data_IF_958860462588
#
_entry.id   IF_958860462588
#
_cell.length_a   1.000
_cell.length_b   1.000
_cell.length_c   1.000
_cell.angle_alpha   90.00
_cell.angle_beta   90.00
_cell.angle_gamma   90.00
#
_symmetry.space_group_name_H-M   'P 1'
#
loop_
_entity.id
_entity.type
_entity.pdbx_description
1 polymer ?
#
# COMPACT_ATOMS: atom_id res chain seq x y z
N UNK A 1 18.86 -5.23 -4.36
CA UNK A 1 20.18 -5.61 -3.40
C UNK A 1 19.48 -5.76 -1.87
N UNK A 2 19.16 -6.75 -1.55
CA UNK A 2 18.61 -6.88 0.16
C UNK A 2 20.03 -6.46 1.05
N UNK A 3 20.01 -5.58 1.79
CA UNK A 3 21.08 -5.25 3.06
C UNK A 3 20.65 -5.45 4.28
N UNK A 4 21.41 -6.31 4.71
CA UNK A 4 21.11 -6.86 6.36
C UNK A 4 21.60 -5.50 7.47
N UNK A 5 22.90 -5.03 6.98
CA UNK A 5 23.36 -4.08 7.99
C UNK A 5 23.15 -3.00 7.49
N UNK A 6 23.30 -1.51 8.11
CA UNK A 6 23.34 -0.62 7.76
C UNK A 6 24.38 0.33 7.19
N UNK A 7 25.81 0.07 8.09
CA UNK A 7 26.62 0.11 7.65
C UNK A 7 26.77 0.00 5.86
N UNK A 8 26.41 -1.12 5.54
CA UNK A 8 26.60 -1.64 4.17
C UNK A 8 25.54 -0.98 3.53
N UNK A 9 24.27 -0.34 3.93
CA UNK A 9 23.52 0.78 2.99
C UNK A 9 23.96 1.74 2.82
N UNK A 10 24.65 2.53 3.93
CA UNK A 10 25.30 3.58 3.94
C UNK A 10 26.46 3.80 2.68
N UNK A 11 27.12 2.93 2.68
CA UNK A 11 28.15 2.61 1.64
C UNK A 11 27.46 2.32 0.04
N UNK A 12 26.64 1.36 0.00
CA UNK A 12 25.98 1.10 -1.28
C UNK A 12 25.66 2.51 -1.89
N UNK A 13 24.70 3.69 -0.76
CA UNK A 13 24.00 4.47 -1.35
C UNK A 13 25.25 5.58 -1.53
N UNK A 14 26.07 5.85 -1.23
CA UNK A 14 27.35 6.37 -1.45
C UNK A 14 27.61 6.28 -2.54
N UNK A 15 27.83 4.38 -3.39
CA UNK A 15 28.59 4.47 -4.48
C UNK A 15 28.19 5.08 -5.77
N UNK A 16 29.47 5.48 -6.20
CA UNK A 16 28.97 6.35 -7.60
C UNK A 16 29.75 5.84 -8.94
N UNK A 17 30.37 4.59 -8.70
CA UNK A 17 30.97 3.81 -9.66
C UNK A 17 31.38 2.68 -9.36
N UNK A 18 31.08 1.63 -10.46
CA UNK A 18 30.76 0.42 -9.84
C UNK A 18 31.75 -0.63 -11.26
N UNK A 19 33.07 -1.01 -11.06
CA UNK A 19 33.37 -1.46 -12.68
C UNK A 19 33.78 -0.25 -13.47
N UNK A 20 34.10 0.64 -12.98
CA UNK A 20 34.18 1.61 -14.18
C UNK A 20 33.23 2.09 -14.57
N UNK A 21 32.38 1.61 -14.74
CA UNK A 21 30.81 2.31 -14.74
C UNK A 21 30.10 2.81 -13.68
N UNK A 22 29.71 4.52 -14.55
CA UNK A 22 28.60 5.34 -12.90
C UNK A 22 27.41 4.81 -12.92
N UNK A 23 27.39 4.67 -11.46
CA UNK A 23 26.02 4.18 -10.92
C UNK A 23 25.79 5.00 -10.13
N UNK A 24 24.19 5.10 -10.31
CA UNK A 24 22.82 5.66 -8.77
C UNK A 24 22.56 4.56 -8.62
N UNK A 25 22.76 4.63 -7.09
CA UNK A 25 21.90 3.67 -6.15
C UNK A 25 20.86 4.33 -5.35
N UNK A 26 19.84 4.15 -5.40
CA UNK A 26 18.80 4.51 -4.66
C UNK A 26 17.92 3.10 -3.77
N UNK A 27 17.59 4.27 -2.63
CA UNK A 27 16.76 2.64 -1.61
C UNK A 27 15.22 2.58 -2.84
N UNK A 28 14.68 1.16 -2.52
CA UNK A 28 13.79 0.79 -3.40
C UNK A 28 12.39 0.96 -2.53
N UNK A 29 11.53 1.96 -3.22
CA UNK A 29 10.09 2.77 -2.94
C UNK A 29 9.30 1.35 -2.23
N UNK A 30 9.58 0.58 -2.99
CA UNK A 30 7.99 -0.22 -2.54
C UNK A 30 8.72 -1.47 -1.68
N UNK A 31 9.75 -2.36 -1.86
CA UNK A 31 10.05 -3.44 -1.17
C UNK A 31 10.31 -2.71 0.62
N UNK A 32 10.56 -1.46 0.62
CA UNK A 32 11.44 -0.43 2.18
C UNK A 32 9.93 0.02 2.63
N UNK A 33 8.56 -0.33 2.03
CA UNK A 33 7.82 0.11 2.51
C UNK A 33 6.23 -0.88 2.91
N UNK A 34 5.73 -0.43 3.78
CA UNK A 34 4.83 -1.28 4.02
C UNK A 34 3.48 -0.68 4.24
N UNK A 35 2.20 -1.62 4.11
CA UNK A 35 1.00 -1.01 4.11
C UNK A 35 -0.17 -1.74 5.55
N UNK A 36 -0.24 -0.71 6.53
CA UNK A 36 -1.14 -1.36 7.30
C UNK A 36 -2.64 -0.77 7.15
N UNK A 37 -3.49 -1.12 7.91
CA UNK A 37 -4.69 -0.89 7.87
C UNK A 37 -5.42 -0.93 9.10
N UNK A 38 -6.36 0.53 9.76
CA UNK A 38 -6.32 0.98 10.79
C UNK A 38 -8.09 1.28 10.91
N UNK A 39 -8.74 0.50 11.68
CA UNK A 39 -10.03 0.93 11.74
C UNK A 39 -10.45 1.62 13.24
N UNK A 40 -11.01 2.52 13.63
CA UNK A 40 -11.49 3.15 15.28
C UNK A 40 -12.92 4.00 14.75
N UNK A 41 -13.97 3.88 15.45
CA UNK A 41 -14.61 4.90 15.65
C UNK A 41 -14.43 6.43 15.71
N UNK A 42 -13.74 6.55 16.56
CA UNK A 42 -13.10 8.37 16.95
C UNK A 42 -12.52 9.02 15.38
N UNK A 43 -12.14 7.89 14.44
CA UNK A 43 -11.00 8.40 13.63
C UNK A 43 -12.40 8.72 12.35
N UNK A 44 -13.21 8.92 12.64
CA UNK A 44 -14.53 9.70 11.43
C UNK A 44 -13.86 10.89 11.01
N UNK A 45 -13.64 11.52 12.20
CA UNK A 45 -13.02 13.44 11.47
C UNK A 45 -12.08 13.10 11.24
N UNK A 46 -10.97 12.40 11.49
CA UNK A 46 -9.84 12.80 10.70
C UNK A 46 -9.93 13.06 9.47
N UNK A 47 -8.97 13.43 9.29
CA UNK A 47 -7.95 13.89 7.67
C UNK A 47 -6.59 13.14 7.72
N UNK A 48 -6.42 12.41 6.36
CA UNK A 48 -5.21 11.81 5.62
C UNK A 48 -4.09 12.72 6.40
N UNK A 49 -3.62 13.33 6.45
CA UNK A 49 -2.29 14.45 6.32
C UNK A 49 -1.97 14.13 7.96
N UNK A 50 -3.47 14.18 8.70
CA UNK A 50 -3.26 14.04 9.91
C UNK A 50 -2.33 13.17 10.91
N UNK A 51 -2.93 11.29 10.13
CA UNK A 51 -1.52 10.74 10.56
C UNK A 51 -0.19 10.75 10.40
N UNK A 52 -0.04 11.59 8.94
CA UNK A 52 1.69 11.49 8.75
C UNK A 52 2.21 12.01 9.66
N UNK A 53 1.04 13.19 10.26
CA UNK A 53 1.83 14.68 11.60
C UNK A 53 2.03 13.34 13.25
N UNK A 54 0.72 12.83 12.87
CA UNK A 54 0.61 12.15 14.49
C UNK A 54 1.66 10.97 14.41
N UNK A 55 2.00 9.97 13.30
CA UNK A 55 2.34 8.96 13.50
C UNK A 55 3.81 8.76 12.49
N UNK A 56 4.98 8.42 13.51
CA UNK A 56 6.45 8.55 13.26
C UNK A 56 6.49 7.99 11.70
N UNK A 57 6.95 7.76 10.80
CA UNK A 57 7.19 6.35 9.81
C UNK A 57 5.90 6.19 8.51
N UNK A 58 4.76 7.10 9.05
CA UNK A 58 3.80 7.10 7.74
C UNK A 58 3.91 8.25 7.01
N UNK A 59 3.93 7.47 5.66
CA UNK A 59 4.36 8.58 4.39
C UNK A 59 3.05 8.76 3.69
N UNK A 60 2.02 8.04 3.71
CA UNK A 60 0.75 8.50 3.56
C UNK A 60 -0.24 7.66 4.09
N UNK A 61 -1.30 8.49 4.27
CA UNK A 61 -2.47 7.65 4.86
C UNK A 61 -4.03 7.51 3.35
N UNK A 62 -4.36 6.68 3.52
CA UNK A 62 -5.88 6.85 2.77
C UNK A 62 -6.91 6.25 3.50
N UNK A 63 -8.46 6.71 3.23
CA UNK A 63 -9.40 6.20 3.72
C UNK A 63 -9.53 5.73 2.76
N UNK A 64 -10.68 4.40 3.06
CA UNK A 64 -11.47 3.71 2.39
C UNK A 64 -12.86 4.22 2.22
N UNK A 65 -13.03 4.14 0.85
CA UNK A 65 -14.26 4.03 0.89
C UNK A 65 -15.25 3.15 0.21
N UNK A 66 -16.59 3.21 0.71
CA UNK A 66 -17.54 2.16 0.16
C UNK A 66 -18.45 2.37 -0.49
N UNK A 67 -18.36 1.64 -1.84
CA UNK A 67 -19.46 2.06 -2.88
C UNK A 67 -20.93 1.25 -2.43
N UNK A 68 -22.01 1.83 -1.95
CA UNK A 68 -23.17 1.46 -1.92
C UNK A 68 -24.06 1.85 -2.68
N UNK A 69 -24.73 1.12 -3.16
CA UNK A 69 -25.84 2.01 -4.65
C UNK A 69 -25.13 2.89 -5.61
N UNK A 70 -24.88 3.94 -5.39
CA UNK A 70 -24.52 5.23 -6.38
C UNK A 70 -23.57 5.64 -5.11
N UNK A 71 -23.79 5.64 -4.25
CA UNK A 71 -23.39 6.78 -2.92
C UNK A 71 -22.10 5.90 -2.45
N UNK A 72 -20.64 6.89 -2.77
CA UNK A 72 -19.24 6.73 -1.76
C UNK A 72 -19.53 7.20 -0.29
N UNK A 73 -19.46 6.29 0.04
CA UNK A 73 -19.28 6.17 1.94
C UNK A 73 -18.28 6.47 2.35
N UNK A 74 -17.50 7.27 3.11
CA UNK A 74 -16.50 7.35 3.97
C UNK A 74 -16.61 6.19 4.69
N UNK A 75 -15.44 5.74 4.87
CA UNK A 75 -15.08 4.77 6.47
C UNK A 75 -14.49 5.36 7.40
N UNK A 76 -14.60 4.32 8.54
CA UNK A 76 -13.61 5.13 9.62
C UNK A 76 -11.87 4.09 9.28
N UNK A 77 -11.98 3.37 8.19
CA UNK A 77 -10.86 2.62 8.63
C UNK A 77 -9.60 3.93 7.34
N UNK A 78 -8.32 3.91 7.32
CA UNK A 78 -7.79 4.18 6.92
C UNK A 78 -6.16 2.78 6.43
N UNK A 79 -6.13 3.21 5.68
CA UNK A 79 -4.73 2.39 4.72
C UNK A 79 -3.29 3.36 5.01
N UNK A 80 -2.19 2.94 5.85
CA UNK A 80 -1.38 3.74 6.26
C UNK A 80 -0.75 3.05 5.26
N UNK A 81 0.76 3.37 4.64
CA UNK A 81 2.00 3.58 4.21
C UNK A 81 2.36 3.72 5.27
N UNK A 82 3.62 2.81 5.67
CA UNK A 82 4.99 3.26 6.64
C UNK A 82 6.16 3.10 6.03
N UNK A 83 7.29 4.05 6.12
CA UNK A 83 8.64 3.69 5.13
C UNK A 83 9.32 2.44 6.13
N UNK A 84 8.65 1.65 6.88
CA UNK A 84 9.50 0.24 7.11
C UNK A 84 8.57 -1.00 6.08
N UNK A 85 10.44 -2.52 6.37
CA UNK A 85 9.40 -3.42 5.67
C UNK A 85 8.17 -3.70 5.81
N UNK A 86 8.11 -3.92 7.35
CA UNK A 86 6.94 -4.72 8.09
C UNK A 86 6.05 -3.63 8.51
N UNK A 87 5.14 -3.39 9.00
CA UNK A 87 4.24 -2.43 9.52
C UNK A 87 4.07 -2.98 10.86
N UNK A 88 4.22 -1.72 12.36
CA UNK A 88 3.93 -1.83 13.49
C UNK A 88 2.84 -2.64 13.74
N UNK A 89 2.50 -3.99 14.80
CA UNK A 89 1.22 -4.00 15.80
C UNK A 89 0.03 -3.18 16.12
N UNK A 90 0.82 -1.70 16.44
CA UNK A 90 0.19 -0.85 17.06
C UNK A 90 0.83 0.90 16.44
N UNK A 91 -0.32 1.79 16.28
CA UNK A 91 0.27 3.05 16.59
C UNK A 91 -0.35 3.91 17.53
N UNK A 92 -0.18 5.16 17.89
CA UNK A 92 -0.57 6.31 18.49
C UNK A 92 -1.17 7.31 17.12
N UNK A 93 -2.41 7.16 16.88
CA UNK A 93 -3.24 8.05 16.20
C UNK A 93 -3.56 8.99 17.11
N UNK A 94 -2.95 10.30 16.95
CA UNK A 94 -3.17 11.82 18.44
C UNK A 94 -2.78 10.59 19.82
N UNK A 95 -3.19 10.86 20.58
CA UNK A 95 -3.59 10.46 21.30
C UNK A 95 -4.22 8.95 21.81
N UNK A 96 -4.62 8.15 20.63
CA UNK A 96 -5.42 7.08 20.50
C UNK A 96 -4.68 5.87 20.17
N UNK A 97 -4.25 4.94 21.23
CA UNK A 97 -3.44 3.79 20.45
C UNK A 97 -4.63 2.76 20.06
N UNK A 98 -4.07 2.61 18.75
CA UNK A 98 -4.70 1.65 17.31
C UNK A 98 -4.02 0.84 17.01
N UNK A 99 -4.53 -0.49 17.03
CA UNK A 99 -4.46 -1.82 15.94
C UNK A 99 -4.28 -1.51 14.71
N UNK A 100 -2.69 -2.24 14.13
CA UNK A 100 -2.74 -2.07 12.99
C UNK A 100 -2.59 -3.14 11.71
N UNK A 101 -3.64 -3.54 11.35
CA UNK A 101 -3.49 -4.89 10.57
C UNK A 101 -3.09 -4.81 9.40
N UNK A 102 -1.80 -5.65 8.47
CA UNK A 102 -1.58 -5.61 7.27
C UNK A 102 -2.75 -5.65 6.64
N UNK A 103 -2.16 -4.75 5.28
CA UNK A 103 -3.18 -4.33 4.41
C UNK A 103 -2.42 -5.42 2.98
N UNK A 104 -4.19 -6.20 2.89
CA UNK A 104 -3.88 -7.32 2.06
C UNK A 104 -4.67 -6.56 0.97
N UNK A 105 -3.71 -6.21 -0.35
CA UNK A 105 -4.86 -5.59 -1.32
C UNK A 105 -6.14 -6.80 -2.12
N UNK A 106 -6.89 -6.23 -2.32
CA UNK A 106 -8.15 -7.24 -3.68
C UNK A 106 -7.73 -7.83 -4.42
N UNK A 107 -7.50 -8.99 -4.47
CA UNK A 107 -6.62 -10.00 -5.63
C UNK A 107 -6.63 -9.60 -7.05
N UNK A 108 -5.94 -9.20 -7.58
CA UNK A 108 -6.65 -8.84 -9.27
C UNK A 108 -7.26 -9.70 -9.92
N UNK A 109 -8.15 -9.58 -10.17
CA UNK A 109 -9.68 -10.41 -11.44
C UNK A 109 -9.03 -10.01 -12.61
N UNK A 110 -9.03 -10.61 -13.81
CA UNK A 110 -9.29 -10.08 -14.60
C UNK A 110 -10.68 -10.29 -15.65
N UNK A 111 -10.72 -8.81 -15.62
CA UNK A 111 -12.45 -8.66 -16.42
C UNK A 111 -12.45 -9.08 -17.24
N UNK A 112 -11.86 -10.02 -18.26
CA UNK A 112 -11.87 -10.41 -19.39
C UNK A 112 -12.38 -12.19 -18.85
N UNK A 113 -11.72 -12.61 -18.51
CA UNK A 113 -11.97 -14.27 -18.05
C UNK A 113 -12.22 -14.49 -16.08
N UNK A 114 -12.53 -13.45 -16.05
CA UNK A 114 -12.82 -13.46 -13.98
C UNK A 114 -11.78 -14.39 -13.16
N UNK A 115 -10.85 -14.78 -13.89
CA UNK A 115 -9.69 -15.70 -12.91
C UNK A 115 -8.81 -14.29 -12.74
N UNK A 116 -7.84 -14.62 -11.49
CA UNK A 116 -7.10 -14.00 -10.39
C UNK A 116 -5.76 -14.35 -11.16
N UNK A 117 -5.13 -13.08 -10.89
CA UNK A 117 -3.74 -13.09 -11.13
C UNK A 117 -3.22 -12.41 -12.03
N UNK A 118 -3.87 -11.83 -13.49
CA UNK A 118 -3.18 -11.41 -14.50
C UNK A 118 -4.35 -9.89 -15.35
N UNK A 119 -3.53 -9.07 -15.92
CA UNK A 119 -4.49 -7.83 -15.85
C UNK A 119 -5.22 -8.73 -17.35
N UNK A 120 -6.01 -7.67 -17.62
CA UNK A 120 -7.15 -8.01 -19.15
C UNK A 120 -6.19 -8.10 -20.40
N UNK A 121 -4.76 -7.45 -20.23
CA UNK A 121 -4.03 -7.20 -21.30
C UNK A 121 -3.23 -8.12 -21.54
N UNK A 122 -2.86 -9.12 -20.40
CA UNK A 122 -1.99 -10.53 -20.67
C UNK A 122 -2.90 -11.58 -20.48
N UNK A 123 -4.47 -11.57 -20.72
CA UNK A 123 -5.20 -12.53 -20.64
C UNK A 123 -5.14 -13.35 -21.66
N UNK A 124 -4.48 -14.63 -21.79
CA UNK A 124 -4.68 -15.86 -22.84
C UNK A 124 -6.04 -16.33 -23.05
N UNK A 125 -7.40 -15.80 -22.68
CA UNK A 125 -8.65 -15.95 -22.99
C UNK A 125 -9.24 -15.52 -24.45
N UNK A 126 -9.20 -16.62 -25.04
CA UNK A 126 -9.53 -15.87 -26.46
C UNK A 126 -11.01 -15.16 -26.47
N UNK A 127 -12.04 -15.47 -25.80
CA UNK A 127 -13.09 -15.33 -25.86
C UNK A 127 -13.54 -14.63 -24.25
N UNK A 128 -14.55 -13.62 -24.11
CA UNK A 128 -14.72 -12.73 -23.46
C UNK A 128 -15.80 -13.98 -22.34
N UNK A 129 -15.72 -14.60 -21.29
CA UNK A 129 -16.85 -15.02 -20.36
C UNK A 129 -18.16 -13.79 -20.14
N UNK A 130 -19.01 -14.57 -20.61
CA UNK A 130 -20.61 -13.74 -20.86
C UNK A 130 -20.77 -12.54 -20.04
N UNK A 131 -21.26 -11.33 -20.31
CA UNK A 131 -21.13 -10.12 -19.84
C UNK A 131 -22.25 -9.61 -18.69
N UNK A 132 -22.25 -10.93 -17.84
CA UNK A 132 -23.64 -10.62 -17.11
C UNK A 132 -23.53 -9.83 -15.21
N UNK A 133 -22.24 -9.70 -16.00
CA UNK A 133 -21.41 -9.09 -14.00
C UNK A 133 -21.32 -7.56 -13.94
N UNK A 134 -21.70 -6.89 -15.03
CA UNK A 134 -20.98 -5.34 -14.71
C UNK A 134 -22.38 -4.29 -13.85
N UNK A 135 -22.93 -5.06 -12.66
CA UNK A 135 -23.49 -4.70 -11.68
C UNK A 135 -22.85 -4.27 -10.78
N UNK A 136 -21.68 -4.91 -10.36
CA UNK A 136 -20.44 -4.94 -9.37
C UNK A 136 -19.12 -4.35 -9.68
N UNK A 137 -18.79 -3.14 -10.19
CA UNK A 137 -17.73 -2.54 -10.22
C UNK A 137 -17.85 -0.81 -9.37
#
# INVERSE_FOLDING_TARGET
MEVKRKSDEEKLIGMKELGGLKVKVTKDSYLNTSRGVINHRDLRGSREEEFVEWIPGVISARRIEIKRGEERIKTNTYVLTFDSPTPPSEVKAGYLPVKVRPYVPTPMRCFRCHRFGHERDRCRARERLCEMWRAWA
#
